data_IF_152621182486
#
_entry.id   IF_152621182486
#
_cell.length_a   1.000
_cell.length_b   1.000
_cell.length_c   1.000
_cell.angle_alpha   90.00
_cell.angle_beta   90.00
_cell.angle_gamma   90.00
#
_symmetry.space_group_name_H-M   'P 1'
#
loop_
_entity.id
_entity.type
_entity.pdbx_description
1 polymer ?
#
# COMPACT_ATOMS: atom_id res chain seq x y z
N UNK A 1 -67.67 -11.99 -82.15
CA UNK A 1 -66.14 -12.68 -82.71
C UNK A 1 -65.41 -12.16 -81.67
N UNK A 2 -64.99 -12.52 -80.90
CA UNK A 2 -64.89 -13.57 -79.81
C UNK A 2 -64.80 -13.50 -78.36
N UNK A 3 -65.46 -14.03 -77.59
CA UNK A 3 -64.90 -13.82 -76.02
C UNK A 3 -63.53 -14.12 -75.67
N UNK A 4 -63.37 -13.33 -74.93
CA UNK A 4 -62.25 -13.79 -74.01
C UNK A 4 -62.21 -13.31 -72.21
N UNK A 5 -62.80 -13.91 -71.61
CA UNK A 5 -63.00 -13.19 -70.02
C UNK A 5 -61.64 -13.61 -69.42
N UNK A 6 -60.69 -13.03 -68.97
CA UNK A 6 -59.98 -13.21 -68.15
C UNK A 6 -60.19 -12.95 -66.83
N UNK A 7 -60.79 -13.94 -66.11
CA UNK A 7 -61.17 -14.11 -65.04
C UNK A 7 -60.14 -13.72 -64.35
N UNK A 8 -59.81 -12.60 -63.73
CA UNK A 8 -58.45 -11.64 -62.51
C UNK A 8 -59.18 -12.54 -61.53
N UNK A 9 -58.23 -13.64 -60.57
CA UNK A 9 -58.10 -13.98 -59.35
C UNK A 9 -57.54 -12.33 -58.44
N UNK A 10 -58.15 -11.81 -57.33
CA UNK A 10 -57.51 -11.18 -56.75
C UNK A 10 -56.39 -11.65 -56.35
N UNK A 11 -55.22 -10.57 -56.43
CA UNK A 11 -53.96 -10.80 -55.59
C UNK A 11 -54.14 -10.89 -54.10
N UNK A 12 -54.14 -12.08 -53.76
CA UNK A 12 -53.75 -12.28 -52.10
C UNK A 12 -52.69 -11.50 -51.76
N UNK A 13 -52.97 -10.30 -50.95
CA UNK A 13 -51.62 -9.28 -50.89
C UNK A 13 -51.11 -10.81 -49.66
N UNK A 14 -50.53 -11.76 -49.86
CA UNK A 14 -49.10 -12.19 -49.32
C UNK A 14 -48.63 -11.19 -48.43
N UNK A 15 -49.00 -11.42 -47.17
CA UNK A 15 -48.23 -10.30 -46.14
C UNK A 15 -46.78 -11.15 -46.12
N UNK A 16 -45.57 -10.93 -46.41
CA UNK A 16 -44.36 -11.32 -46.39
C UNK A 16 -43.72 -11.33 -44.45
N UNK A 17 -44.70 -11.87 -43.85
CA UNK A 17 -43.97 -12.73 -42.42
C UNK A 17 -42.49 -12.70 -42.54
N UNK A 18 -42.12 -11.94 -42.31
CA UNK A 18 -40.35 -11.92 -42.03
C UNK A 18 -40.13 -13.63 -41.38
N UNK A 19 -38.91 -14.32 -41.96
CA UNK A 19 -38.71 -15.54 -41.45
C UNK A 19 -37.92 -15.56 -40.35
N UNK A 20 -38.73 -16.07 -39.78
CA UNK A 20 -38.66 -16.57 -38.27
C UNK A 20 -36.70 -16.52 -37.81
N UNK A 21 -36.27 -16.88 -38.47
CA UNK A 21 -34.12 -16.25 -38.23
C UNK A 21 -33.91 -15.11 -38.46
N UNK A 22 -34.95 -14.30 -39.31
CA UNK A 22 -34.88 -12.66 -39.28
C UNK A 22 -35.54 -12.12 -38.15
N UNK A 23 -36.32 -12.27 -37.34
CA UNK A 23 -36.62 -12.29 -35.75
C UNK A 23 -35.97 -12.12 -34.80
N UNK A 24 -35.50 -13.38 -34.97
CA UNK A 24 -34.64 -14.24 -33.68
C UNK A 24 -33.44 -13.60 -33.55
N UNK A 25 -32.63 -13.02 -34.74
CA UNK A 25 -31.88 -12.11 -35.00
C UNK A 25 -31.43 -10.91 -34.72
N UNK A 26 -33.07 -10.42 -35.44
CA UNK A 26 -33.39 -9.09 -34.49
C UNK A 26 -33.72 -8.55 -33.04
N UNK A 27 -33.72 -10.17 -32.22
CA UNK A 27 -33.94 -10.23 -31.00
C UNK A 27 -32.66 -10.13 -30.27
N UNK A 28 -31.93 -11.06 -30.65
CA UNK A 28 -30.49 -11.64 -30.16
C UNK A 28 -29.43 -10.40 -30.29
N UNK A 29 -29.02 -9.46 -31.82
CA UNK A 29 -28.37 -8.44 -31.41
C UNK A 29 -28.70 -7.38 -30.42
N UNK A 30 -29.97 -7.10 -30.34
CA UNK A 30 -30.20 -6.43 -29.02
C UNK A 30 -29.64 -6.67 -27.81
N UNK A 31 -29.82 -7.77 -27.64
CA UNK A 31 -29.12 -8.12 -26.46
C UNK A 31 -28.33 -8.33 -26.14
N UNK A 32 -26.91 -8.76 -27.45
CA UNK A 32 -25.86 -8.49 -27.42
C UNK A 32 -25.43 -6.79 -27.55
N UNK A 33 -26.16 -6.43 -27.91
CA UNK A 33 -25.42 -4.46 -27.74
C UNK A 33 -25.85 -4.06 -26.57
N UNK A 34 -27.05 -4.63 -25.78
CA UNK A 34 -26.92 -4.17 -24.60
C UNK A 34 -26.23 -4.79 -23.38
N UNK A 35 -25.71 -5.83 -23.57
CA UNK A 35 -24.20 -6.53 -22.92
C UNK A 35 -22.94 -6.05 -23.24
N UNK A 36 -23.23 -5.45 -24.55
CA UNK A 36 -21.66 -4.68 -25.16
C UNK A 36 -21.71 -3.26 -24.43
N UNK A 37 -22.81 -2.61 -24.46
CA UNK A 37 -23.21 -1.50 -23.72
C UNK A 37 -22.45 -1.21 -22.26
N UNK A 38 -23.11 -2.27 -21.48
CA UNK A 38 -22.90 -2.59 -20.49
C UNK A 38 -21.60 -2.91 -19.75
N UNK A 39 -20.68 -3.76 -20.74
CA UNK A 39 -19.32 -3.91 -20.64
C UNK A 39 -18.54 -2.39 -21.16
N UNK A 40 -18.88 -2.05 -21.72
CA UNK A 40 -18.36 -0.32 -22.00
C UNK A 40 -18.39 0.45 -21.02
N UNK A 41 -19.32 0.21 -20.32
CA UNK A 41 -19.53 1.48 -19.45
C UNK A 41 -18.96 0.82 -17.79
N UNK A 42 -19.24 -0.46 -17.52
CA UNK A 42 -17.85 -0.99 -16.50
C UNK A 42 -16.92 -0.73 -16.74
N UNK A 43 -16.00 -1.07 -17.94
CA UNK A 43 -14.86 -0.69 -18.71
C UNK A 43 -14.17 0.75 -18.67
N UNK A 44 -15.16 1.82 -19.08
CA UNK A 44 -15.41 3.03 -19.04
C UNK A 44 -14.88 3.84 -17.10
N UNK A 45 -15.70 3.11 -16.59
CA UNK A 45 -15.62 3.38 -15.13
C UNK A 45 -14.81 2.31 -14.58
N UNK A 46 -13.98 1.61 -14.75
CA UNK A 46 -13.17 1.19 -14.26
C UNK A 46 -11.69 1.56 -14.26
N UNK A 47 -11.35 2.12 -15.34
CA UNK A 47 -10.45 2.69 -16.49
C UNK A 47 -10.31 4.90 -15.09
N UNK A 48 -11.80 5.05 -15.87
CA UNK A 48 -12.07 6.59 -14.73
C UNK A 48 -11.27 6.29 -13.21
N UNK A 49 -11.74 5.68 -12.85
CA UNK A 49 -11.56 5.33 -11.11
C UNK A 49 -10.18 4.69 -11.15
N UNK A 50 -9.48 4.00 -11.73
CA UNK A 50 -8.14 3.81 -11.92
C UNK A 50 -7.17 5.14 -12.15
N UNK A 51 -7.94 5.87 -12.89
CA UNK A 51 -6.99 7.64 -13.57
C UNK A 51 -6.83 8.46 -12.26
N UNK A 52 -8.17 8.36 -11.52
CA UNK A 52 -8.45 9.51 -11.06
C UNK A 52 -7.58 8.76 -9.24
N UNK A 53 -7.77 7.51 -9.08
CA UNK A 53 -6.75 6.90 -8.17
C UNK A 53 -5.13 7.74 -8.48
N UNK A 54 -4.77 7.23 -10.01
CA UNK A 54 -3.09 7.75 -10.17
C UNK A 54 -3.13 9.12 -9.93
N UNK A 55 -4.14 9.71 -10.65
CA UNK A 55 -3.38 11.73 -10.32
C UNK A 55 -3.30 11.90 -8.81
N UNK A 56 -3.78 11.32 -8.24
CA UNK A 56 -4.44 11.53 -6.33
C UNK A 56 -2.60 10.99 -5.95
N UNK A 57 -2.14 9.98 -6.53
CA UNK A 57 -1.22 9.39 -5.90
C UNK A 57 0.40 10.44 -6.69
N UNK A 58 0.22 10.87 -7.76
CA UNK A 58 0.93 12.08 -8.46
C UNK A 58 1.13 12.92 -7.48
N UNK A 59 -0.07 13.42 -7.34
CA UNK A 59 0.07 14.86 -6.02
C UNK A 59 0.29 14.81 -5.32
N UNK A 60 -0.11 13.64 -4.33
CA UNK A 60 0.83 12.89 -2.78
C UNK A 60 2.13 13.28 -3.00
N UNK A 61 2.56 12.68 -4.25
CA UNK A 61 3.88 12.39 -4.16
C UNK A 61 4.85 13.79 -4.58
N UNK A 62 4.26 14.91 -5.68
CA UNK A 62 4.63 15.59 -5.87
C UNK A 62 4.31 17.06 -4.55
N UNK A 63 3.74 16.52 -3.49
CA UNK A 63 3.88 17.28 -2.36
C UNK A 63 4.93 16.77 -1.66
N UNK A 64 5.07 15.42 -1.64
CA UNK A 64 6.00 15.03 -0.51
C UNK A 64 7.22 15.43 -1.29
N UNK A 65 7.71 15.58 -2.33
CA UNK A 65 9.04 16.19 -2.94
C UNK A 65 8.89 17.38 -2.47
N UNK A 66 8.18 18.16 -2.10
CA UNK A 66 8.63 19.41 -1.81
C UNK A 66 9.04 19.75 -0.43
N UNK A 67 8.75 18.89 0.23
CA UNK A 67 8.73 18.76 1.80
C UNK A 67 10.06 17.75 1.99
N UNK A 68 10.27 16.97 1.42
CA UNK A 68 11.78 15.77 1.60
C UNK A 68 12.98 16.19 2.46
N UNK A 69 13.12 17.37 1.82
CA UNK A 69 14.70 18.59 2.04
C UNK A 69 14.32 18.70 3.51
N UNK A 70 13.23 19.23 3.79
CA UNK A 70 13.11 19.75 5.22
C UNK A 70 12.87 18.90 6.41
N UNK A 71 12.44 17.44 6.45
CA UNK A 71 12.69 16.41 6.93
C UNK A 71 13.92 15.40 7.08
N UNK A 72 14.51 15.53 5.43
CA UNK A 72 16.14 14.69 5.30
C UNK A 72 17.06 16.03 6.33
N UNK A 73 16.65 17.06 6.32
CA UNK A 73 17.61 18.24 7.23
C UNK A 73 17.57 18.18 8.50
N UNK A 74 16.09 17.53 8.90
CA UNK A 74 15.71 16.98 10.93
C UNK A 74 15.02 17.95 11.19
N UNK A 75 14.17 18.94 10.30
CA UNK A 75 13.31 19.88 10.72
C UNK A 75 11.75 19.23 10.77
N UNK A 76 11.46 18.68 11.91
CA UNK A 76 10.53 17.55 11.92
C UNK A 76 9.02 18.22 11.82
N UNK A 77 9.45 19.07 12.91
CA UNK A 77 8.00 19.79 13.28
C UNK A 77 7.32 20.75 12.03
N UNK A 78 8.45 21.35 11.00
CA UNK A 78 8.53 21.74 9.78
C UNK A 78 7.99 20.79 8.50
N UNK A 79 8.47 19.83 8.74
CA UNK A 79 7.98 18.88 7.72
C UNK A 79 6.52 18.26 8.21
N UNK A 80 6.05 18.34 9.07
CA UNK A 80 4.48 17.48 9.45
C UNK A 80 3.51 18.69 9.30
N UNK A 81 3.93 19.87 9.22
CA UNK A 81 2.80 20.72 9.69
C UNK A 81 2.97 21.58 7.85
N UNK A 82 4.32 21.85 7.16
CA UNK A 82 4.60 22.74 6.36
C UNK A 82 4.88 24.58 6.55
N UNK A 83 4.20 24.52 7.91
CA UNK A 83 3.78 26.02 8.26
C UNK A 83 5.11 26.80 7.55
N UNK A 84 6.21 26.62 7.84
CA UNK A 84 7.38 27.24 7.82
C UNK A 84 7.89 27.31 6.00
N UNK A 85 7.18 26.44 5.53
CA UNK A 85 7.20 25.99 4.27
C UNK A 85 7.09 27.03 3.37
N UNK A 86 7.61 27.88 2.67
CA UNK A 86 7.19 28.53 1.26
C UNK A 86 6.40 28.41 0.21
N UNK A 87 5.28 28.94 -0.12
CA UNK A 87 4.26 28.07 -0.75
C UNK A 87 5.40 28.11 -2.79
N UNK A 88 5.20 27.52 -2.99
CA UNK A 88 5.56 26.94 -4.44
C UNK A 88 4.76 27.59 -5.83
N UNK A 89 4.85 29.26 -6.14
CA UNK A 89 4.00 29.84 -7.20
C UNK A 89 2.62 30.09 -6.46
N UNK A 90 1.37 30.00 -6.23
CA UNK A 90 0.17 29.99 -5.74
C UNK A 90 0.11 29.11 -4.38
N UNK A 91 0.72 27.68 -4.98
CA UNK A 91 -0.01 26.59 -4.42
C UNK A 91 1.15 26.50 -2.73
N UNK A 92 -0.26 26.22 -1.67
CA UNK A 92 0.31 26.01 -0.68
C UNK A 92 0.85 24.42 -0.24
N UNK A 93 2.36 24.67 -0.13
CA UNK A 93 2.86 23.41 0.64
C UNK A 93 2.03 21.93 1.65
N UNK A 94 2.07 21.38 1.22
CA UNK A 94 1.10 20.48 2.50
C UNK A 94 1.76 19.74 3.39
N UNK A 95 1.94 19.80 4.64
CA UNK A 95 2.46 19.22 5.80
C UNK A 95 2.57 17.45 5.43
N UNK A 96 3.20 16.75 6.28
CA UNK A 96 3.23 15.43 5.97
C UNK A 96 1.86 14.63 6.79
N UNK A 97 1.52 15.48 7.66
CA UNK A 97 0.28 15.06 8.09
C UNK A 97 -0.98 15.40 6.77
N UNK A 98 -1.04 16.52 6.37
CA UNK A 98 -1.85 16.60 5.52
C UNK A 98 -1.66 15.63 4.15
N UNK A 99 -0.44 15.85 3.72
CA UNK A 99 -0.85 14.80 3.13
C UNK A 99 -1.04 13.34 3.40
N UNK A 100 -0.70 12.61 4.57
CA UNK A 100 -1.08 11.10 4.70
C UNK A 100 -3.00 11.24 4.81
N UNK A 101 -3.18 11.76 5.58
CA UNK A 101 -4.87 12.64 5.25
C UNK A 101 -5.41 12.93 4.28
N UNK A 102 -5.29 13.56 3.53
CA UNK A 102 -5.67 13.93 2.22
C UNK A 102 -5.78 13.03 0.88
N UNK A 103 -4.27 11.74 1.21
CA UNK A 103 -4.15 11.50 0.04
C UNK A 103 -4.34 9.83 0.79
N UNK A 104 -5.01 9.37 1.87
CA UNK A 104 -5.32 8.09 1.93
C UNK A 104 -5.69 7.12 1.34
N UNK A 105 -4.90 5.64 1.43
CA UNK A 105 -5.41 4.74 0.64
C UNK A 105 -4.42 4.72 -0.86
N UNK A 106 -3.89 6.04 -1.24
CA UNK A 106 -2.43 6.18 -1.86
C UNK A 106 -1.23 5.57 -1.47
N UNK A 107 -0.43 5.12 -2.69
CA UNK A 107 0.70 5.36 -2.18
C UNK A 107 1.74 6.53 -1.49
N UNK A 108 1.93 7.55 -1.87
CA UNK A 108 2.03 8.86 -1.89
C UNK A 108 1.51 9.60 -0.23
N UNK A 109 0.34 8.96 0.08
CA UNK A 109 -0.57 8.84 0.89
C UNK A 109 0.31 7.84 2.55
N UNK A 110 0.35 6.30 2.39
CA UNK A 110 1.00 5.84 2.76
C UNK A 110 2.61 6.19 3.31
N UNK A 111 3.57 6.41 2.22
CA UNK A 111 4.87 7.24 2.23
C UNK A 111 4.52 8.29 3.11
N UNK A 112 4.02 9.43 3.06
CA UNK A 112 3.86 10.16 3.78
C UNK A 112 3.39 9.89 5.23
N UNK A 113 2.18 8.94 5.49
CA UNK A 113 2.57 8.56 6.26
C UNK A 113 3.34 7.63 7.20
N UNK A 114 4.14 7.04 6.29
CA UNK A 114 5.53 6.69 7.28
C UNK A 114 6.72 7.53 7.57
N UNK A 115 6.58 8.09 6.72
CA UNK A 115 7.61 9.69 6.95
C UNK A 115 6.87 10.58 8.32
N UNK A 116 5.98 11.02 8.49
CA UNK A 116 4.89 11.64 9.83
C UNK A 116 5.31 11.17 10.74
N UNK A 117 5.13 9.45 10.45
CA UNK A 117 5.48 8.23 11.76
C UNK A 117 6.67 8.54 12.53
N UNK A 118 7.59 8.66 12.03
CA UNK A 118 9.34 8.93 11.75
C UNK A 118 9.75 10.00 12.48
N UNK A 119 9.08 11.20 11.60
CA UNK A 119 8.82 12.60 12.31
C UNK A 119 8.51 12.78 13.77
N UNK A 120 7.36 12.05 14.15
CA UNK A 120 7.04 12.37 15.28
C UNK A 120 7.35 11.25 16.33
N UNK A 121 8.48 10.05 16.05
CA UNK A 121 8.74 9.25 16.91
C UNK A 121 9.99 9.91 17.43
N UNK A 122 10.95 10.95 16.07
CA UNK A 122 12.26 11.62 16.64
C UNK A 122 11.75 12.69 16.96
N UNK A 123 10.67 13.20 17.51
CA UNK A 123 10.07 14.27 18.69
C UNK A 123 9.46 13.32 19.46
N UNK A 124 9.67 12.24 19.59
CA UNK A 124 8.93 11.33 21.33
C UNK A 124 7.55 11.55 21.43
N UNK A 125 6.79 11.57 20.25
CA UNK A 125 4.98 11.80 20.16
C UNK A 125 5.17 10.98 19.53
N UNK A 126 5.12 9.60 20.36
CA UNK A 126 4.69 8.18 20.11
C UNK A 126 3.67 7.68 19.80
N UNK A 127 2.61 7.98 20.56
CA UNK A 127 1.07 7.93 20.46
C UNK A 127 1.27 8.68 18.90
N UNK A 128 0.94 9.72 18.24
CA UNK A 128 0.93 10.49 17.27
C UNK A 128 1.37 9.20 16.27
N UNK A 129 2.89 8.92 16.58
CA UNK A 129 3.38 8.38 15.17
C UNK A 129 2.55 7.14 15.28
N UNK A 130 2.15 6.19 16.45
CA UNK A 130 1.53 4.97 16.07
C UNK A 130 0.61 5.05 14.86
N UNK A 131 -0.43 6.12 15.49
CA UNK A 131 -1.87 6.29 14.23
C UNK A 131 -1.06 6.37 12.59
N UNK A 132 0.29 7.14 12.94
CA UNK A 132 -0.07 7.25 11.06
C UNK A 132 1.54 5.77 10.68
N UNK A 133 1.69 5.15 11.59
CA UNK A 133 2.34 4.29 10.82
C UNK A 133 1.29 3.02 10.57
N UNK A 134 -0.18 2.98 11.44
CA UNK A 134 -0.85 2.18 11.30
C UNK A 134 -1.70 2.95 10.02
N UNK A 135 -1.73 3.81 9.56
CA UNK A 135 -2.29 4.75 8.16
C UNK A 135 -1.36 3.97 7.22
N UNK A 136 0.53 3.95 7.15
CA UNK A 136 1.28 3.60 6.73
C UNK A 136 1.07 2.15 5.79
N UNK A 137 0.38 1.31 6.91
CA UNK A 137 -0.03 -0.33 6.78
C UNK A 137 -1.01 -0.34 5.90
N UNK A 138 -1.65 0.85 5.27
CA UNK A 138 -2.81 0.79 4.15
C UNK A 138 -2.24 0.28 2.57
N UNK A 139 -0.43 0.38 3.14
CA UNK A 139 0.30 0.31 1.12
C UNK A 139 0.14 -1.16 1.31
N UNK A 140 0.75 -1.77 -0.15
CA UNK A 140 1.31 -3.87 -0.20
C UNK A 140 2.39 -3.06 -0.28
N UNK A 141 3.27 -2.63 -0.67
CA UNK A 141 4.56 -1.97 -0.87
C UNK A 141 5.36 -2.86 0.58
N UNK A 142 6.04 -4.08 -0.24
CA UNK A 142 6.73 -4.38 1.53
C UNK A 142 7.59 -3.69 1.75
N UNK A 143 8.68 -2.63 1.67
CA UNK A 143 9.14 -1.41 2.04
C UNK A 143 8.50 -0.68 3.13
N UNK A 144 7.61 -0.48 2.43
CA UNK A 144 6.54 0.56 3.51
C UNK A 144 5.65 -0.06 4.05
N UNK A 145 5.44 -1.44 4.43
CA UNK A 145 4.70 -2.68 5.81
C UNK A 145 5.63 -2.58 6.57
N UNK A 146 7.12 -2.73 6.13
CA UNK A 146 8.42 -3.15 6.80
C UNK A 146 8.31 -2.03 7.74
N UNK A 147 8.44 -0.78 7.03
CA UNK A 147 8.77 0.12 8.08
C UNK A 147 8.33 1.22 8.87
N UNK A 148 6.50 0.28 8.31
CA UNK A 148 5.54 0.54 9.40
C UNK A 148 5.52 -0.04 10.48
N UNK A 149 5.95 -1.34 10.56
CA UNK A 149 6.03 -2.18 11.89
C UNK A 149 6.95 -2.22 12.30
N UNK A 150 7.98 -1.63 11.86
CA UNK A 150 9.04 -1.34 12.56
C UNK A 150 8.68 0.12 13.40
N UNK A 151 8.56 1.05 12.61
CA UNK A 151 8.07 2.22 13.37
C UNK A 151 6.88 2.12 14.31
N UNK A 152 6.00 0.92 14.52
CA UNK A 152 4.78 0.44 15.65
C UNK A 152 6.04 -0.65 16.58
N UNK A 153 6.44 -1.23 16.61
CA UNK A 153 8.06 -1.84 17.02
C UNK A 153 8.42 -0.66 17.99
N UNK A 154 9.12 0.01 17.57
CA UNK A 154 9.95 1.18 18.15
C UNK A 154 8.75 2.05 18.96
N UNK A 155 7.49 2.33 18.85
CA UNK A 155 6.28 3.13 19.87
C UNK A 155 6.47 1.84 21.08
N UNK A 156 5.90 0.93 21.06
CA UNK A 156 5.71 -0.12 21.61
C UNK A 156 7.34 -0.69 22.71
N UNK A 157 8.24 -0.27 21.95
CA UNK A 157 9.39 -0.44 23.42
C UNK A 157 9.73 1.01 23.83
N UNK A 158 9.11 2.16 23.03
CA UNK A 158 9.06 3.35 23.86
C UNK A 158 8.35 3.11 25.28
N UNK A 159 6.86 2.68 24.80
CA UNK A 159 5.92 2.73 26.17
C UNK A 159 6.29 1.14 27.39
N UNK A 160 7.69 0.66 26.86
CA UNK A 160 8.05 -0.62 27.93
C UNK A 160 7.48 -2.26 27.29
N UNK A 161 6.74 -1.99 26.31
CA UNK A 161 5.88 -3.38 25.70
C UNK A 161 6.73 -4.05 24.99
N UNK A 162 7.90 -4.45 25.73
CA UNK A 162 8.56 -4.80 24.84
C UNK A 162 8.25 -6.26 24.51
N UNK A 163 7.46 -7.41 24.78
CA UNK A 163 7.68 -8.81 24.26
C UNK A 163 6.01 -8.40 23.01
N UNK A 164 5.78 -7.78 23.33
CA UNK A 164 4.91 -6.90 21.61
C UNK A 164 5.72 -6.36 20.56
N UNK A 165 6.24 -5.61 20.98
CA UNK A 165 7.65 -5.01 20.59
C UNK A 165 8.52 -6.18 19.64
N UNK A 166 8.79 -7.17 20.28
CA UNK A 166 9.63 -8.39 19.84
C UNK A 166 8.69 -9.07 18.75
N UNK A 167 7.31 -9.48 18.91
CA UNK A 167 6.72 -9.71 18.28
C UNK A 167 6.67 -9.41 16.61
N UNK A 168 6.40 -7.96 17.06
CA UNK A 168 5.86 -6.51 15.81
C UNK A 168 7.31 -6.76 15.05
N UNK A 169 8.88 -7.24 15.55
CA UNK A 169 9.95 -6.73 14.55
C UNK A 169 10.05 -8.37 13.69
N UNK A 170 9.33 -9.37 14.57
CA UNK A 170 9.48 -10.30 14.23
C UNK A 170 8.52 -10.81 12.72
N UNK A 171 7.52 -9.85 12.28
CA UNK A 171 6.36 -9.80 11.74
C UNK A 171 7.15 -9.32 11.22
N UNK A 172 7.91 -7.76 10.98
CA UNK A 172 8.56 -6.90 9.89
C UNK A 172 9.45 -8.06 9.26
N UNK A 173 10.55 -8.56 10.02
CA UNK A 173 11.50 -9.85 9.44
C UNK A 173 10.35 -10.50 8.23
N UNK A 174 9.89 -10.87 8.67
CA UNK A 174 8.95 -12.14 7.68
C UNK A 174 8.28 -11.54 6.45
N UNK A 175 7.56 -9.79 7.36
CA UNK A 175 7.21 -9.55 5.69
C UNK A 175 8.53 -8.98 4.79
N UNK A 176 9.36 -8.90 5.27
CA UNK A 176 10.55 -8.28 4.22
C UNK A 176 11.66 -9.55 4.32
N UNK A 177 11.49 -10.93 4.01
CA UNK A 177 11.95 -11.84 3.75
C UNK A 177 13.45 -11.42 2.72
N UNK A 178 14.29 -11.95 2.63
CA UNK A 178 15.34 -11.40 1.77
C UNK A 178 15.76 -10.23 1.30
N UNK A 179 15.07 -9.11 2.22
CA UNK A 179 15.35 -7.81 2.06
C UNK A 179 16.31 -7.13 3.07
N UNK A 180 17.25 -6.59 2.55
CA UNK A 180 18.40 -5.83 3.74
C UNK A 180 17.72 -5.59 5.03
N UNK A 181 16.49 -5.29 5.15
CA UNK A 181 15.84 -5.27 6.74
C UNK A 181 15.38 -6.37 7.45
N UNK A 182 15.81 -7.25 6.70
CA UNK A 182 15.28 -9.11 7.41
C UNK A 182 16.45 -9.27 8.63
N UNK A 183 17.69 -8.75 8.19
CA UNK A 183 18.56 -9.10 9.70
C UNK A 183 18.33 -8.06 10.54
N UNK A 184 17.52 -6.72 10.26
CA UNK A 184 17.57 -5.58 11.10
C UNK A 184 16.69 -5.74 12.25
N UNK A 185 15.30 -6.12 11.43
CA UNK A 185 14.17 -6.88 12.47
C UNK A 185 14.43 -7.42 13.41
N UNK A 186 15.07 -8.81 12.69
CA UNK A 186 15.31 -10.30 13.94
C UNK A 186 16.05 -9.47 14.66
N UNK A 187 17.25 -8.60 14.61
CA UNK A 187 18.35 -8.06 15.41
C UNK A 187 17.32 -7.67 16.55
N UNK A 188 16.40 -6.30 15.85
CA UNK A 188 15.04 -5.51 17.40
C UNK A 188 14.41 -6.90 18.11
N UNK A 189 14.55 -7.39 17.16
CA UNK A 189 13.22 -8.22 17.79
C UNK A 189 14.08 -9.44 19.39
N UNK A 190 15.49 -9.64 18.82
CA UNK A 190 16.17 -10.64 19.47
C UNK A 190 16.57 -9.66 20.99
N UNK A 191 16.68 -8.15 20.51
CA UNK A 191 16.93 -7.28 22.06
C UNK A 191 16.03 -7.03 22.66
N UNK A 192 14.69 -7.33 21.96
CA UNK A 192 13.21 -7.08 23.15
C UNK A 192 12.93 -8.23 23.78
N UNK A 193 13.54 -9.67 23.15
CA UNK A 193 13.36 -10.98 23.78
C UNK A 193 14.50 -11.15 24.90
N UNK A 194 15.93 -10.31 24.68
CA UNK A 194 16.61 -9.96 25.99
C UNK A 194 16.23 -8.88 27.23
N UNK A 195 15.25 -8.27 26.48
CA UNK A 195 14.88 -7.32 27.60
C UNK A 195 13.68 -7.58 28.49
N UNK A 196 12.97 -8.73 28.25
CA UNK A 196 11.99 -9.43 28.50
C UNK A 196 12.26 -10.76 29.21
N UNK A 197 13.86 -10.75 29.39
CA UNK A 197 14.84 -11.84 29.72
C UNK A 197 14.09 -13.25 29.26
N UNK A 198 13.56 -13.37 27.91
CA UNK A 198 13.11 -14.49 27.04
C UNK A 198 15.10 -14.81 26.62
N UNK A 199 15.63 -15.53 26.77
CA UNK A 199 17.33 -15.27 26.66
C UNK A 199 17.15 -16.28 25.69
N UNK A 200 16.46 -17.38 25.55
CA UNK A 200 16.75 -18.58 24.97
C UNK A 200 15.99 -18.23 22.64
N UNK A 201 14.91 -17.72 23.60
CA UNK A 201 14.85 -17.05 22.07
C UNK A 201 15.13 -15.69 21.65
N UNK A 202 15.62 -14.91 22.61
CA UNK A 202 17.01 -13.98 21.64
C UNK A 202 18.05 -14.90 21.34
N UNK A 203 18.52 -15.45 22.08
CA UNK A 203 19.91 -16.34 21.72
C UNK A 203 19.87 -17.10 20.34
N UNK A 204 18.29 -17.92 19.91
CA UNK A 204 18.15 -18.40 18.89
C UNK A 204 18.27 -17.31 17.67
N UNK A 205 17.00 -16.45 17.82
CA UNK A 205 17.31 -15.41 16.94
C UNK A 205 18.77 -14.81 16.51
N UNK A 206 19.73 -14.30 17.57
CA UNK A 206 20.94 -14.10 17.23
C UNK A 206 22.06 -14.91 16.23
N UNK A 207 21.75 -16.14 16.60
CA UNK A 207 22.50 -17.30 15.94
C UNK A 207 22.15 -17.04 14.68
N UNK A 208 20.77 -17.23 14.52
CA UNK A 208 20.37 -17.36 12.83
C UNK A 208 20.49 -15.61 12.11
N UNK A 209 20.55 -14.22 12.80
CA UNK A 209 21.15 -13.67 12.25
C UNK A 209 23.03 -14.04 11.87
N UNK A 210 23.85 -14.07 12.76
CA UNK A 210 25.41 -14.37 13.04
C UNK A 210 25.51 -15.35 12.05
N UNK A 211 24.76 -15.96 11.48
CA UNK A 211 25.14 -17.45 10.60
C UNK A 211 24.27 -17.08 9.35
N UNK A 212 23.11 -16.71 8.85
CA UNK A 212 22.70 -16.03 7.84
C UNK A 212 23.28 -15.38 6.96
N UNK A 213 23.36 -13.93 7.80
CA UNK A 213 23.77 -12.57 7.32
C UNK A 213 25.35 -12.53 7.83
N UNK A 214 25.92 -13.18 7.58
CA UNK A 214 27.70 -13.08 8.48
C UNK A 214 28.56 -12.31 7.39
N UNK A 215 28.29 -11.69 6.56
CA UNK A 215 29.04 -10.58 5.87
C UNK A 215 28.52 -9.09 6.39
N UNK A 216 27.24 -9.21 6.74
CA UNK A 216 26.40 -7.78 7.26
C UNK A 216 27.12 -7.56 8.40
N UNK A 217 27.31 -6.04 9.17
CA UNK A 217 27.44 -5.57 9.94
C UNK A 217 26.30 -5.73 11.08
N UNK A 218 25.07 -6.13 11.01
CA UNK A 218 24.24 -6.53 12.13
C UNK A 218 24.39 -8.16 12.77
N UNK A 219 25.47 -8.97 11.72
CA UNK A 219 25.59 -10.42 12.14
C UNK A 219 27.16 -9.87 13.40
N UNK A 220 27.78 -8.47 12.87
CA UNK A 220 28.69 -8.59 14.42
C UNK A 220 28.28 -7.97 15.87
N UNK A 221 26.84 -7.27 15.41
CA UNK A 221 26.00 -7.10 16.55
C UNK A 221 25.40 -8.20 17.35
N UNK A 222 24.63 -9.28 16.48
CA UNK A 222 24.39 -10.34 17.20
C UNK A 222 25.31 -11.24 17.43
N UNK A 223 26.70 -11.36 17.31
CA UNK A 223 27.49 -12.42 17.60
C UNK A 223 27.65 -11.31 19.76
N UNK A 224 27.92 -10.43 19.46
CA UNK A 224 27.97 -9.43 20.71
C UNK A 224 26.51 -9.86 21.48
N UNK A 225 25.59 -9.91 21.19
CA UNK A 225 24.04 -10.23 21.28
C UNK A 225 24.28 -11.42 22.21
N UNK A 226 24.73 -12.79 22.26
CA UNK A 226 25.46 -13.98 22.05
C UNK A 226 26.40 -13.96 23.31
N UNK A 227 27.01 -13.21 23.23
CA UNK A 227 28.34 -12.76 24.18
C UNK A 227 27.72 -12.32 25.59
N UNK A 228 26.78 -11.88 25.54
CA UNK A 228 26.10 -11.30 26.93
C UNK A 228 24.93 -11.72 27.21
N UNK A 229 24.54 -12.93 26.40
CA UNK A 229 23.88 -13.86 27.05
C UNK A 229 24.62 -15.38 27.57
N UNK A 230 25.61 -14.84 26.93
CA UNK A 230 26.54 -16.38 27.62
C UNK A 230 26.44 -17.41 26.85
N UNK A 231 26.10 -17.27 25.32
CA UNK A 231 26.07 -17.98 24.30
C UNK A 231 26.93 -18.20 23.13
N UNK A 232 27.42 -19.55 23.08
CA UNK A 232 28.17 -19.74 22.15
C UNK A 232 27.27 -20.12 20.42
N UNK A 233 28.37 -19.45 19.23
CA UNK A 233 27.82 -19.69 18.26
C UNK A 233 28.05 -21.11 17.70
N UNK A 234 27.11 -22.28 17.72
CA UNK A 234 27.48 -23.69 17.31
C UNK A 234 27.56 -23.92 15.77
#
# INVERSE_FOLDING_TARGET
MTEDIIEQQPAQKESLNQPAWLTAAQKQWKLYAGIALVLTLIIGGFWWYRSQEDAKNIEALTQLSRIRSTFDAGNFEAALTADSIAPVGENKVLGLLEISQNYEGTHGGAVSALMAGNALTGLGRYDEARDQFNRALSDDAVVIQVGAMQGLAACLESSGKYAEAADMYEKAAQTGVETPFEPQNLFFAALCYEKTGNKEKAGSIFTTVAKKFETSAIATDAKVGLARLGMAID
#
